data_IF_487571762802
#
_entry.id   IF_487571762802
#
_cell.length_a   1.000
_cell.length_b   1.000
_cell.length_c   1.000
_cell.angle_alpha   90.00
_cell.angle_beta   90.00
_cell.angle_gamma   90.00
#
_symmetry.space_group_name_H-M   'P 1'
#
loop_
_entity.id
_entity.type
_entity.pdbx_description
1 polymer ?
#
# COMPACT_ATOMS: atom_id res chain seq x y z
N UNK A 1 -24.03 4.02 17.44
CA UNK A 1 -23.48 3.11 17.85
C UNK A 1 -22.51 2.72 16.75
N UNK A 2 -21.51 2.41 16.16
CA UNK A 2 -21.04 1.31 15.30
C UNK A 2 -20.65 0.45 15.60
N UNK A 3 -21.06 -0.35 14.63
CA UNK A 3 -21.20 -1.81 14.68
C UNK A 3 -20.12 -2.11 14.07
N UNK A 4 -18.68 -2.64 13.95
CA UNK A 4 -18.23 -3.29 13.32
C UNK A 4 -18.04 -5.11 13.09
N UNK A 5 -18.19 -5.19 12.24
CA UNK A 5 -18.47 -6.58 11.78
C UNK A 5 -16.82 -6.70 10.81
N UNK A 6 -16.27 -7.52 11.91
CA UNK A 6 -14.41 -7.86 11.56
C UNK A 6 -14.50 -9.57 11.04
N UNK A 7 -14.32 -9.90 9.96
CA UNK A 7 -13.99 -11.35 9.62
C UNK A 7 -13.51 -12.01 10.57
N UNK A 8 -13.94 -13.47 11.07
CA UNK A 8 -13.30 -14.12 11.89
C UNK A 8 -11.59 -14.65 11.21
N UNK A 9 -10.83 -14.14 11.32
CA UNK A 9 -9.74 -14.60 10.76
C UNK A 9 -8.57 -15.20 12.29
N UNK A 10 -7.99 -16.46 11.35
CA UNK A 10 -7.29 -17.07 12.27
C UNK A 10 -5.80 -16.07 13.10
N UNK A 11 -5.44 -16.35 14.17
CA UNK A 11 -4.43 -15.58 14.45
C UNK A 11 -3.50 -15.45 13.84
N UNK A 12 -2.35 -16.05 12.92
CA UNK A 12 -2.25 -15.93 11.50
C UNK A 12 -1.91 -15.29 10.76
N UNK A 13 -3.09 -14.79 10.27
CA UNK A 13 -3.64 -14.57 9.24
C UNK A 13 -4.13 -12.85 9.55
N UNK A 14 -4.43 -12.84 10.98
CA UNK A 14 -4.30 -11.13 11.92
C UNK A 14 -3.26 -10.50 11.82
N UNK A 15 -1.65 -11.71 12.18
CA UNK A 15 -0.74 -10.93 12.32
C UNK A 15 -0.06 -10.82 11.33
N UNK A 16 -0.18 -11.89 9.43
CA UNK A 16 -0.05 -10.96 8.47
C UNK A 16 -0.35 -9.67 8.48
N UNK A 17 -2.01 -9.87 8.24
CA UNK A 17 -2.17 -8.86 7.81
C UNK A 17 -2.10 -7.15 8.45
N UNK A 18 -1.23 -7.35 10.40
CA UNK A 18 -0.98 -5.97 10.79
C UNK A 18 0.66 -6.09 10.53
N UNK A 19 1.38 -6.84 9.54
CA UNK A 19 2.31 -6.58 8.95
C UNK A 19 2.33 -5.14 7.70
N UNK A 20 1.23 -4.88 7.07
CA UNK A 20 0.91 -4.06 5.89
C UNK A 20 0.46 -2.41 6.53
N UNK A 21 0.51 -2.78 7.85
CA UNK A 21 0.33 -1.46 8.72
C UNK A 21 1.07 0.22 8.08
N UNK A 22 2.08 -0.14 7.59
CA UNK A 22 3.08 0.51 7.50
C UNK A 22 2.65 1.29 6.25
N UNK A 23 2.75 0.50 5.02
CA UNK A 23 2.84 0.54 4.09
C UNK A 23 1.48 0.90 3.46
N UNK A 24 0.35 0.21 4.09
CA UNK A 24 -1.15 1.10 4.08
C UNK A 24 -1.04 2.60 4.63
N UNK A 25 -0.24 2.83 5.23
CA UNK A 25 -0.41 4.52 5.81
C UNK A 25 -0.03 5.54 4.44
N UNK A 26 1.31 4.53 3.74
CA UNK A 26 1.97 5.54 2.76
C UNK A 26 1.45 4.73 1.24
N UNK A 27 0.25 4.13 1.24
CA UNK A 27 -0.14 4.22 -0.06
C UNK A 27 -1.30 5.40 0.11
N UNK A 28 -1.93 5.35 1.28
CA UNK A 28 -3.34 6.58 1.52
C UNK A 28 -2.72 7.86 1.22
N UNK A 29 -1.07 8.66 1.77
CA UNK A 29 -0.64 9.21 1.48
C UNK A 29 -0.52 9.38 0.27
N UNK A 30 0.34 8.84 -0.81
CA UNK A 30 0.43 8.65 -1.94
C UNK A 30 -0.98 8.29 -2.82
N UNK A 31 -2.26 8.99 -2.39
CA UNK A 31 -3.76 8.79 -2.83
C UNK A 31 -3.41 7.19 -3.63
N UNK A 32 -3.32 6.32 -3.31
CA UNK A 32 -3.18 5.23 -3.84
C UNK A 32 -4.41 4.24 -3.20
N UNK A 33 -5.59 4.22 -3.92
CA UNK A 33 -6.78 3.12 -3.61
C UNK A 33 -5.93 1.47 -2.95
N UNK A 34 -6.13 0.67 -2.50
CA UNK A 34 -5.46 -0.82 -2.33
C UNK A 34 -7.08 -1.57 -1.61
N UNK A 35 -6.87 -2.65 -1.64
CA UNK A 35 -7.94 -3.59 -0.90
C UNK A 35 -7.21 -4.95 -0.25
N UNK A 36 -7.28 -5.28 0.93
CA UNK A 36 -6.78 -6.49 1.63
C UNK A 36 -7.46 -7.61 1.23
N UNK A 37 -7.03 -8.22 0.36
CA UNK A 37 -7.84 -9.76 0.11
C UNK A 37 -6.98 -10.77 1.32
N UNK A 38 -8.21 -11.96 1.17
CA UNK A 38 -8.06 -13.30 2.13
C UNK A 38 -6.72 -14.07 1.68
N UNK A 39 -5.82 -14.75 2.24
CA UNK A 39 -5.92 -14.45 3.97
C UNK A 39 -5.09 -12.95 3.82
N UNK A 40 -3.88 -12.65 3.42
CA UNK A 40 -3.07 -11.39 4.34
C UNK A 40 -2.48 -11.30 2.80
N UNK A 41 -2.63 -10.73 1.72
CA UNK A 41 -3.03 -9.99 0.57
C UNK A 41 -3.38 -8.33 0.36
N UNK A 42 -2.55 -7.80 -0.35
CA UNK A 42 -2.91 -6.54 -0.55
C UNK A 42 -2.56 -6.46 -1.52
N UNK A 43 -3.40 -5.87 -2.03
CA UNK A 43 -3.46 -5.11 -3.81
C UNK A 43 -3.93 -4.03 -3.93
N UNK A 44 -3.43 -3.48 -4.54
CA UNK A 44 -3.47 -1.48 -4.97
C UNK A 44 -3.76 -1.50 -6.71
N UNK A 45 -4.90 -0.72 -6.04
CA UNK A 45 -5.65 -0.47 -7.42
C UNK A 45 -4.81 0.72 -8.33
N UNK A 46 -4.58 0.56 -9.58
CA UNK A 46 -3.91 0.85 -10.49
C UNK A 46 -3.70 0.08 -11.95
N UNK A 47 -3.54 0.25 -12.96
CA UNK A 47 -3.57 -0.15 -14.40
C UNK A 47 -3.30 -1.17 -14.22
N UNK A 48 -2.26 -1.60 -13.77
CA UNK A 48 -1.50 -3.22 -14.10
C UNK A 48 -1.80 -4.23 -12.00
N UNK A 49 -2.76 -3.32 -11.48
CA UNK A 49 -2.99 -4.25 -10.10
C UNK A 49 -2.29 -5.14 -9.83
N UNK A 50 -0.93 -4.59 -9.15
CA UNK A 50 0.00 -5.63 -8.28
C UNK A 50 -0.69 -6.06 -7.27
N UNK A 51 0.29 -7.20 -6.83
CA UNK A 51 -0.72 -8.17 -5.41
C UNK A 51 0.85 -8.43 -5.30
N UNK A 52 0.82 -8.06 -3.58
CA UNK A 52 1.43 -8.36 -3.08
C UNK A 52 1.19 -9.17 -1.60
N UNK A 53 1.87 -10.32 -1.57
CA UNK A 53 1.82 -11.70 -0.61
C UNK A 53 2.88 -11.20 0.23
N UNK A 54 3.86 -10.30 0.30
CA UNK A 54 5.19 -9.88 1.55
C UNK A 54 4.93 -8.20 1.39
N UNK A 55 4.81 -8.01 3.16
CA UNK A 55 4.98 -6.51 3.15
C UNK A 55 6.20 -5.51 2.86
N UNK A 56 7.55 -6.53 2.61
CA UNK A 56 8.40 -6.23 2.43
C UNK A 56 8.25 -5.41 0.91
N UNK A 57 8.06 -5.92 -0.17
CA UNK A 57 7.91 -5.92 -1.36
C UNK A 57 6.77 -4.69 -1.52
N UNK A 58 5.72 -4.52 -0.93
CA UNK A 58 4.68 -3.36 -0.64
C UNK A 58 6.03 -2.22 -0.31
N UNK A 59 6.47 -2.32 0.88
CA UNK A 59 7.48 -1.15 1.24
C UNK A 59 8.62 -1.02 0.32
N UNK A 60 8.97 -1.67 -0.22
CA UNK A 60 9.96 -0.98 -1.46
C UNK A 60 9.47 -0.72 -2.56
N UNK A 61 8.02 -1.29 -3.08
CA UNK A 61 7.51 -0.39 -4.01
C UNK A 61 7.01 0.62 -4.07
N UNK A 62 6.24 1.15 -2.65
CA UNK A 62 6.11 2.48 -2.38
C UNK A 62 7.40 3.13 -1.88
N UNK A 63 8.76 2.94 -1.53
CA UNK A 63 9.43 3.67 -1.68
C UNK A 63 10.42 4.40 -2.93
N UNK A 64 9.49 3.01 -4.27
CA UNK A 64 10.09 3.59 -5.48
C UNK A 64 9.03 4.68 -6.13
N UNK A 65 7.96 4.53 -5.67
CA UNK A 65 6.69 5.65 -5.79
C UNK A 65 7.27 7.08 -5.37
N UNK A 66 7.54 6.85 -3.93
CA UNK A 66 8.13 8.23 -3.55
C UNK A 66 9.55 9.08 -4.01
N UNK A 67 10.08 8.15 -4.23
CA UNK A 67 11.53 8.62 -4.85
C UNK A 67 11.46 9.80 -6.12
N UNK A 68 10.64 8.50 -7.20
CA UNK A 68 10.04 8.58 -8.49
C UNK A 68 8.94 9.85 -8.69
N UNK A 69 8.48 10.61 -7.32
CA UNK A 69 7.65 11.31 -7.39
C UNK A 69 8.49 12.63 -6.94
N UNK A 70 9.69 12.62 -6.83
CA UNK A 70 10.58 13.77 -6.07
C UNK A 70 11.07 14.64 -7.68
N UNK A 71 11.10 14.22 -8.47
CA UNK A 71 11.73 14.67 -9.67
C UNK A 71 11.35 14.81 -10.60
N UNK A 72 10.31 16.35 -10.81
CA UNK A 72 9.29 16.66 -11.54
C UNK A 72 9.62 18.37 -10.88
N UNK A 73 10.71 18.62 -10.82
CA UNK A 73 10.52 20.29 -10.18
C UNK A 73 12.24 21.14 -10.34
N UNK A 74 12.36 21.10 -11.66
CA UNK A 74 13.69 22.20 -12.03
C UNK A 74 13.91 21.94 -13.23
N UNK A 75 13.04 22.49 -14.22
CA UNK A 75 13.84 22.47 -15.42
C UNK A 75 13.50 24.02 -16.08
N UNK A 76 14.13 24.62 -15.41
CA UNK A 76 14.48 25.87 -15.80
C UNK A 76 15.06 26.48 -17.63
N UNK A 77 13.76 26.60 -17.95
CA UNK A 77 14.20 27.05 -19.61
C UNK A 77 14.57 28.79 -19.06
N UNK A 78 15.67 29.21 -19.43
CA UNK A 78 15.84 30.42 -19.39
C UNK A 78 16.81 30.32 -20.94
N UNK A 79 15.80 31.33 -21.92
CA UNK A 79 16.73 31.33 -23.02
C UNK A 79 15.85 32.29 -23.83
#
# INVERSE_FOLDING_TARGET
MVVSLNPDFTLQVQEGRLQYVAGKKQLRELYLEYRMLYPAKLRVEMDWKPFFTDHKKLAQFVKRRVAGSGDRGSEDTDS
#
